data_IF_024386987888
#
_entry.id   IF_024386987888
#
_cell.length_a   1.000
_cell.length_b   1.000
_cell.length_c   1.000
_cell.angle_alpha   90.00
_cell.angle_beta   90.00
_cell.angle_gamma   90.00
#
_symmetry.space_group_name_H-M   'P 1'
#
loop_
_entity.id
_entity.type
_entity.pdbx_description
1 polymer ?
#
# COMPACT_ATOMS: atom_id res chain seq x y z
N UNK A 1 -13.28 -6.12 -4.37
CA UNK A 1 -14.14 -6.03 -3.04
C UNK A 1 -15.21 -7.06 -3.17
N UNK A 2 -16.09 -7.56 -3.55
CA UNK A 2 -17.57 -7.97 -3.57
C UNK A 2 -17.08 -9.79 -3.49
N UNK A 3 -15.85 -10.00 -4.14
CA UNK A 3 -15.26 -11.59 -3.96
C UNK A 3 -14.91 -12.13 -2.78
N UNK A 4 -14.20 -10.97 -2.07
CA UNK A 4 -13.59 -11.04 -0.60
C UNK A 4 -14.03 -10.61 0.30
N UNK A 5 -14.66 -10.18 0.51
CA UNK A 5 -14.90 -9.04 1.43
C UNK A 5 -16.65 -9.18 1.72
N UNK A 6 -17.41 -9.95 2.91
CA UNK A 6 -18.77 -9.47 3.34
C UNK A 6 -18.95 -7.93 3.40
N UNK A 7 -20.70 -7.56 3.62
CA UNK A 7 -21.00 -6.18 3.57
C UNK A 7 -20.08 -5.31 3.11
N UNK A 8 -18.99 -5.05 1.61
CA UNK A 8 -18.50 -4.14 1.45
C UNK A 8 -18.92 -2.88 1.03
N UNK A 9 -18.77 -1.91 1.74
CA UNK A 9 -19.19 -0.32 1.03
C UNK A 9 -17.65 0.41 0.51
N UNK A 10 -18.30 0.72 -0.72
CA UNK A 10 -17.68 2.13 -1.03
C UNK A 10 -17.05 3.01 -0.28
N UNK A 11 -16.20 3.41 0.34
CA UNK A 11 -16.01 4.91 0.87
C UNK A 11 -15.21 5.36 0.31
N UNK A 12 -13.97 5.79 -0.93
CA UNK A 12 -14.36 6.48 -2.02
C UNK A 12 -13.74 6.19 -3.27
N UNK A 13 -14.00 7.19 -4.03
CA UNK A 13 -13.96 7.16 -5.57
C UNK A 13 -13.15 8.13 -6.06
N UNK A 14 -12.60 9.33 -5.46
CA UNK A 14 -11.96 10.67 -5.80
C UNK A 14 -10.74 9.67 -6.40
N UNK A 15 -10.94 10.38 -7.76
CA UNK A 15 -9.23 10.27 -8.79
C UNK A 15 -9.19 8.67 -9.08
N UNK A 16 -10.42 8.35 -8.85
CA UNK A 16 -10.44 6.47 -9.21
C UNK A 16 -9.90 6.03 -8.13
N UNK A 17 -9.35 6.51 -7.09
CA UNK A 17 -8.93 5.53 -5.71
C UNK A 17 -10.08 5.03 -4.89
N UNK A 18 -10.33 4.26 -5.74
CA UNK A 18 -11.35 2.53 -5.02
C UNK A 18 -10.57 2.44 -4.15
N UNK A 19 -11.76 2.65 -2.95
CA UNK A 19 -11.24 2.76 -1.33
C UNK A 19 -13.22 2.08 -1.10
N UNK A 20 -12.91 0.88 -0.34
CA UNK A 20 -13.66 -0.18 -0.03
C UNK A 20 -13.38 -0.69 1.40
N UNK A 21 -14.69 -0.70 2.58
CA UNK A 21 -14.07 -1.11 3.86
C UNK A 21 -15.59 -2.70 3.42
N UNK A 22 -15.09 -3.59 4.37
CA UNK A 22 -15.90 -4.84 4.45
C UNK A 22 -15.69 -5.54 5.58
N UNK A 23 -15.87 -7.12 5.69
CA UNK A 23 -15.86 -7.82 6.27
C UNK A 23 -15.20 -9.08 6.49
N UNK A 24 -13.73 -9.30 6.52
CA UNK A 24 -13.10 -10.38 6.06
C UNK A 24 -13.07 -11.66 7.34
N UNK A 25 -13.58 -12.77 6.90
CA UNK A 25 -13.35 -13.76 8.23
C UNK A 25 -13.93 -13.08 9.84
N UNK A 26 -14.60 -12.64 9.61
CA UNK A 26 -14.89 -11.56 10.87
C UNK A 26 -14.34 -10.50 11.45
N UNK A 27 -13.85 -9.60 10.48
CA UNK A 27 -12.63 -8.64 10.82
C UNK A 27 -12.67 -7.50 9.84
N UNK A 28 -13.54 -6.29 10.43
CA UNK A 28 -13.24 -5.22 9.67
C UNK A 28 -11.92 -4.98 8.68
N UNK A 29 -11.66 -5.12 7.44
CA UNK A 29 -11.02 -4.51 6.79
C UNK A 29 -11.52 -3.52 5.63
N UNK A 30 -9.91 -2.96 5.51
CA UNK A 30 -10.64 -1.98 4.48
C UNK A 30 -9.50 -2.08 3.31
N UNK A 31 -9.60 -2.07 1.89
CA UNK A 31 -8.77 -2.25 0.67
C UNK A 31 -8.65 -0.87 0.07
N UNK A 32 -7.52 -0.28 -0.30
CA UNK A 32 -7.65 0.72 -1.37
C UNK A 32 -6.50 0.88 -2.54
N UNK A 33 -6.93 1.75 -3.16
CA UNK A 33 -6.08 1.92 -4.30
C UNK A 33 -4.77 2.65 -4.26
N UNK A 34 -3.16 2.89 -4.16
CA UNK A 34 -2.87 3.77 -3.70
C UNK A 34 -1.75 4.35 -4.83
N UNK A 35 -2.14 4.35 -6.44
CA UNK A 35 -1.30 4.64 -7.56
C UNK A 35 0.22 3.88 -7.32
N UNK A 36 0.42 4.78 -8.11
CA UNK A 36 2.34 3.87 -8.16
C UNK A 36 2.93 5.23 -8.46
N UNK A 37 4.10 4.55 -8.18
CA UNK A 37 5.35 5.80 -7.11
C UNK A 37 5.17 5.79 -5.48
N UNK A 38 5.86 6.97 -5.13
CA UNK A 38 6.85 6.99 -3.43
C UNK A 38 5.40 8.31 -3.14
N UNK A 39 5.84 9.46 -3.81
CA UNK A 39 4.51 10.61 -4.12
C UNK A 39 3.32 10.01 -4.05
N UNK A 40 2.65 9.03 -4.83
CA UNK A 40 1.28 9.16 -4.68
C UNK A 40 0.64 8.33 -3.93
N UNK A 41 1.43 7.33 -3.30
CA UNK A 41 0.74 6.82 -2.11
C UNK A 41 0.90 7.18 -0.82
N UNK A 42 1.65 8.05 -0.87
CA UNK A 42 2.15 9.18 0.66
C UNK A 42 1.16 9.96 0.68
N UNK A 43 0.27 10.26 -0.37
CA UNK A 43 -0.78 11.36 0.30
C UNK A 43 -1.82 10.29 0.77
N UNK A 44 -2.17 9.06 0.34
CA UNK A 44 -2.98 8.19 0.86
C UNK A 44 -2.92 7.77 1.97
N UNK A 45 -1.61 6.81 2.36
CA UNK A 45 -1.05 6.36 3.76
C UNK A 45 -0.96 7.52 4.76
N UNK A 46 -0.71 9.06 4.83
CA UNK A 46 -0.56 10.20 5.16
C UNK A 46 -1.73 10.17 6.26
N UNK A 47 -2.87 10.42 5.03
CA UNK A 47 -4.22 10.56 5.29
C UNK A 47 -5.11 9.46 6.19
N UNK A 48 -4.56 8.72 5.47
CA UNK A 48 -4.96 7.30 6.14
C UNK A 48 -4.81 6.89 7.83
N UNK A 49 -3.03 7.15 8.26
CA UNK A 49 -2.76 7.05 9.25
C UNK A 49 -2.97 8.39 10.11
N UNK A 50 -3.11 9.39 9.27
CA UNK A 50 -3.42 10.96 10.15
C UNK A 50 -4.50 11.04 10.31
N UNK A 51 -5.75 11.09 9.47
CA UNK A 51 -7.24 11.51 9.64
C UNK A 51 -8.12 10.66 9.93
N UNK A 52 -7.53 9.28 9.15
CA UNK A 52 -8.37 7.96 9.68
C UNK A 52 -8.17 6.91 10.59
N UNK A 53 -6.87 7.24 11.41
CA UNK A 53 -6.15 6.59 12.71
C UNK A 53 -5.66 5.03 12.75
N UNK A 54 -5.83 5.18 10.96
CA UNK A 54 -5.04 3.70 10.51
C UNK A 54 -3.88 2.91 11.07
N UNK A 55 -3.61 1.83 11.74
CA UNK A 55 -2.78 1.30 12.35
C UNK A 55 -1.45 0.55 11.77
N UNK A 56 -2.52 -0.31 10.76
CA UNK A 56 -2.10 -1.25 10.14
C UNK A 56 -1.98 -1.14 8.48
N UNK A 57 -1.11 -0.90 8.08
CA UNK A 57 -1.25 -1.44 6.70
C UNK A 57 -0.54 -2.33 5.90
N UNK A 58 -0.72 -2.75 5.13
CA UNK A 58 -0.12 -3.88 4.57
C UNK A 58 -0.22 -3.72 2.49
N UNK A 59 0.84 -3.62 2.17
CA UNK A 59 0.85 -3.18 1.22
C UNK A 59 0.68 -4.46 -0.11
N UNK A 60 -0.30 -4.76 -0.64
CA UNK A 60 -0.44 -5.69 -1.98
C UNK A 60 -0.18 -5.42 -3.37
N UNK A 61 0.73 -5.59 -3.59
CA UNK A 61 1.28 -5.55 -5.22
C UNK A 61 2.25 -6.26 -5.63
N UNK A 62 2.92 -5.59 -7.58
CA UNK A 62 3.62 -6.72 -8.14
C UNK A 62 4.78 -5.85 -8.22
N UNK A 63 5.70 -6.97 -8.50
CA UNK A 63 7.48 -6.38 -8.76
C UNK A 63 8.30 -7.50 -9.62
N UNK A 64 9.20 -6.09 -9.78
CA UNK A 64 10.40 -7.45 -11.00
C UNK A 64 11.08 -8.12 -9.92
N UNK A 65 11.57 -9.36 -10.75
CA UNK A 65 12.62 -9.90 -10.45
C UNK A 65 14.05 -9.81 -10.06
N UNK A 66 14.48 -9.20 -9.09
CA UNK A 66 15.85 -8.62 -9.58
C UNK A 66 17.34 -10.37 -9.47
N UNK A 67 17.11 -10.82 -8.48
CA UNK A 67 17.61 -12.30 -9.15
C UNK A 67 17.06 -13.39 -9.45
N UNK A 68 17.83 -14.09 -10.28
CA UNK A 68 17.56 -15.61 -11.38
C UNK A 68 17.04 -16.73 -10.18
N UNK A 69 17.20 -16.40 -9.07
CA UNK A 69 16.51 -17.35 -8.15
C UNK A 69 14.51 -17.20 -7.80
N UNK A 70 14.21 -16.12 -7.81
CA UNK A 70 12.84 -15.71 -8.31
C UNK A 70 12.06 -15.76 -9.75
N UNK A 71 11.49 -16.29 -9.21
CA UNK A 71 10.01 -16.55 -10.62
C UNK A 71 8.99 -16.19 -10.32
N UNK A 72 8.58 -15.92 -11.60
CA UNK A 72 7.30 -14.96 -11.78
C UNK A 72 5.85 -15.91 -11.14
N UNK A 73 5.27 -15.17 -10.38
CA UNK A 73 4.20 -15.52 -9.39
C UNK A 73 4.62 -15.84 -7.65
N UNK A 74 6.01 -15.96 -7.20
CA UNK A 74 6.83 -15.86 -6.44
C UNK A 74 6.19 -14.94 -5.46
N UNK A 75 6.21 -15.20 -4.32
CA UNK A 75 5.66 -14.41 -3.11
C UNK A 75 7.01 -13.54 -2.09
N UNK A 76 6.75 -12.89 -2.27
CA UNK A 76 7.94 -11.89 -1.34
C UNK A 76 7.64 -11.00 -0.14
N UNK A 77 7.78 -11.22 1.08
CA UNK A 77 7.65 -10.58 2.20
C UNK A 77 8.96 -9.63 2.52
N UNK A 78 8.77 -8.58 1.82
CA UNK A 78 9.81 -7.69 2.03
C UNK A 78 9.94 -6.90 3.41
N UNK A 79 11.55 -7.13 4.02
CA UNK A 79 12.16 -7.00 5.05
C UNK A 79 12.52 -5.44 5.29
N UNK A 80 12.94 -4.91 3.97
CA UNK A 80 13.68 -3.57 3.71
C UNK A 80 13.33 -3.27 2.08
N UNK A 81 13.79 -2.24 1.97
CA UNK A 81 13.97 -1.76 0.86
C UNK A 81 14.28 -0.82 -0.02
N UNK A 82 15.43 -0.65 -0.87
CA UNK A 82 16.31 0.30 -1.26
C UNK A 82 15.29 1.83 -2.26
N UNK A 83 15.69 2.39 -2.69
CA UNK A 83 15.35 3.60 -3.21
C UNK A 83 15.89 4.54 -3.96
N UNK A 84 16.03 5.06 -5.45
CA UNK A 84 16.35 6.10 -5.67
C UNK A 84 15.55 7.29 -5.68
N UNK A 85 14.60 7.44 -4.57
CA UNK A 85 14.01 8.78 -4.74
C UNK A 85 14.43 9.29 -2.91
N UNK A 86 15.07 10.87 -3.46
CA UNK A 86 15.35 11.29 -2.47
C UNK A 86 14.41 12.18 -1.79
N UNK A 87 13.11 10.85 -0.70
CA UNK A 87 12.46 11.31 -0.37
C UNK A 87 13.07 11.16 1.12
N UNK A 88 13.67 10.13 1.79
CA UNK A 88 14.66 10.00 2.78
C UNK A 88 15.50 11.23 3.15
N UNK A 89 16.34 11.26 2.14
CA UNK A 89 17.28 12.55 2.19
C UNK A 89 17.02 14.18 2.16
N UNK A 90 15.55 14.36 1.82
CA UNK A 90 15.04 15.42 2.67
C UNK A 90 13.67 15.26 4.42
N UNK A 91 13.76 14.23 4.46
CA UNK A 91 13.13 14.00 5.85
C UNK A 91 14.48 14.04 7.09
N UNK A 92 15.34 13.03 6.67
CA UNK A 92 16.08 12.43 7.48
C UNK A 92 17.78 13.35 7.23
N UNK A 93 19.22 13.88 8.15
CA UNK A 93 20.23 14.19 7.84
C UNK A 93 21.28 13.01 7.28
N UNK A 94 21.25 13.07 6.17
CA UNK A 94 21.62 11.92 5.39
C UNK A 94 21.81 11.80 4.10
N UNK A 95 22.76 11.18 3.46
CA UNK A 95 22.39 10.13 2.04
C UNK A 95 21.55 8.86 2.27
N UNK A 96 20.58 8.59 1.36
CA UNK A 96 19.85 6.91 2.11
C UNK A 96 19.38 6.36 0.70
N UNK A 97 20.60 5.10 0.83
CA UNK A 97 19.90 4.40 -0.46
C UNK A 97 18.67 3.38 -0.27
#
# INVERSE_FOLDING_TARGET
>A
AETYLEDAVCFNEIRGKYGYTGTYKGQRVSVMGTGMGIPSILIYATELARDYGCKKMIRLGTAGAYSEKLKALDLVLSQGTSTTSALNDHIFPGHYA
#
